data_IF_082550312342
#
_entry.id   IF_082550312342
#
_cell.length_a   1.000
_cell.length_b   1.000
_cell.length_c   1.000
_cell.angle_alpha   90.00
_cell.angle_beta   90.00
_cell.angle_gamma   90.00
#
_symmetry.space_group_name_H-M   'P 1'
#
loop_
_entity.id
_entity.type
_entity.pdbx_description
1 polymer ?
#
# COMPACT_ATOMS: atom_id res chain seq x y z
N UNK A 1 -2.49 14.28 -1.28
CA UNK A 1 -1.83 14.51 -2.03
C UNK A 1 -0.72 15.07 -2.00
N UNK A 2 -0.30 16.46 -1.51
CA UNK A 2 1.66 16.68 -1.14
C UNK A 2 2.48 15.46 -0.45
N UNK A 3 1.87 14.47 0.51
CA UNK A 3 2.76 13.36 0.73
C UNK A 3 3.57 12.54 -0.40
N UNK A 4 2.02 11.95 -1.29
CA UNK A 4 2.61 10.98 -2.23
C UNK A 4 3.55 12.03 -3.25
N UNK A 5 3.64 13.31 -3.60
CA UNK A 5 4.03 13.83 -4.81
C UNK A 5 5.92 13.95 -4.00
N UNK A 6 5.73 14.01 -2.42
CA UNK A 6 7.24 14.56 -2.37
C UNK A 6 7.43 13.26 -1.62
N UNK A 7 7.33 12.00 -1.35
CA UNK A 7 7.69 10.66 -1.67
C UNK A 7 7.95 10.49 -3.07
N UNK A 8 7.28 10.36 -3.70
CA UNK A 8 7.40 10.41 -5.61
C UNK A 8 8.82 10.80 -5.86
N UNK A 9 8.30 12.15 -5.67
CA UNK A 9 10.16 13.15 -5.44
C UNK A 9 11.17 12.45 -4.93
N UNK A 10 11.14 12.20 -4.09
CA UNK A 10 12.09 11.36 -3.03
C UNK A 10 12.88 10.22 -3.71
N UNK A 11 11.79 9.64 -4.13
CA UNK A 11 12.03 8.25 -4.85
C UNK A 11 12.57 8.17 -6.10
N UNK A 12 12.15 9.12 -6.77
CA UNK A 12 12.80 9.44 -8.05
C UNK A 12 14.51 9.94 -8.53
N UNK A 13 14.53 11.04 -7.26
CA UNK A 13 15.61 11.34 -7.01
C UNK A 13 16.76 10.39 -6.24
N UNK A 14 16.27 9.82 -5.61
CA UNK A 14 17.17 8.23 -4.70
C UNK A 14 17.77 7.33 -6.64
N UNK A 15 16.47 7.16 -7.15
CA UNK A 15 16.31 6.07 -8.08
C UNK A 15 17.47 6.27 -9.65
N UNK A 16 17.43 7.97 -9.31
CA UNK A 16 18.27 8.72 -10.50
C UNK A 16 20.06 8.37 -10.29
N UNK A 17 20.11 8.49 -9.02
CA UNK A 17 21.47 8.19 -8.42
C UNK A 17 22.06 6.99 -8.17
N UNK A 18 20.96 5.99 -8.54
CA UNK A 18 21.86 4.79 -8.59
C UNK A 18 22.66 4.49 -10.00
N UNK A 19 23.91 3.60 -9.22
CA UNK A 19 24.85 3.09 -10.74
C UNK A 19 24.14 2.31 -11.83
N UNK A 20 23.03 1.44 -11.90
CA UNK A 20 22.59 1.04 -12.98
C UNK A 20 21.65 2.14 -14.09
N UNK A 21 21.62 3.04 -13.25
CA UNK A 21 21.00 4.43 -14.26
C UNK A 21 22.07 4.97 -14.96
N UNK A 22 23.44 4.98 -14.30
CA UNK A 22 24.25 5.42 -15.03
C UNK A 22 25.14 4.29 -15.93
N UNK A 23 24.86 3.32 -15.64
CA UNK A 23 25.41 2.17 -16.49
C UNK A 23 24.21 2.13 -17.57
N UNK A 24 22.92 2.43 -17.51
CA UNK A 24 22.03 2.49 -18.56
C UNK A 24 22.40 3.55 -19.57
N UNK A 25 22.89 4.48 -19.19
CA UNK A 25 22.91 6.08 -20.07
C UNK A 25 24.44 5.36 -20.86
N UNK A 26 25.40 5.24 -20.01
CA UNK A 26 26.77 5.09 -20.74
C UNK A 26 26.50 3.71 -21.64
N UNK A 27 25.39 2.90 -21.76
CA UNK A 27 24.92 1.83 -22.72
C UNK A 27 24.50 2.83 -24.23
N UNK A 28 24.42 4.46 -23.54
CA UNK A 28 23.19 5.01 -25.24
C UNK A 28 21.91 4.90 -25.16
N UNK A 29 21.47 3.94 -24.17
CA UNK A 29 19.79 3.43 -24.16
C UNK A 29 19.17 5.50 -23.59
N UNK A 30 18.64 5.30 -24.82
CA UNK A 30 17.46 7.25 -24.57
C UNK A 30 17.04 7.35 -23.32
N UNK A 31 17.26 8.48 -22.99
CA UNK A 31 16.78 9.22 -21.54
C UNK A 31 15.28 9.01 -21.19
N UNK A 32 14.15 9.12 -21.99
CA UNK A 32 13.08 8.54 -22.28
C UNK A 32 13.19 7.46 -21.71
N UNK A 33 13.54 6.57 -22.37
CA UNK A 33 13.38 4.82 -22.14
C UNK A 33 13.99 4.32 -20.71
N UNK A 34 15.08 5.34 -20.56
CA UNK A 34 15.69 4.95 -19.21
C UNK A 34 14.74 5.36 -18.09
N UNK A 35 14.25 6.55 -18.27
CA UNK A 35 13.01 6.74 -16.96
C UNK A 35 11.61 6.30 -17.24
N UNK A 36 10.96 5.92 -18.37
CA UNK A 36 9.94 5.14 -17.81
C UNK A 36 10.10 3.70 -17.76
N UNK A 37 10.87 2.90 -18.36
CA UNK A 37 11.29 1.63 -17.79
C UNK A 37 12.31 1.01 -16.44
N UNK A 38 13.01 2.07 -16.09
CA UNK A 38 13.82 1.85 -15.14
C UNK A 38 13.45 2.68 -13.92
N UNK A 39 13.54 4.25 -13.99
CA UNK A 39 13.48 5.12 -12.73
C UNK A 39 11.83 4.90 -12.69
N UNK A 40 10.90 5.29 -13.16
CA UNK A 40 9.18 5.08 -12.86
C UNK A 40 8.97 3.92 -12.21
N UNK A 41 9.63 2.92 -13.24
CA UNK A 41 8.75 1.40 -11.95
C UNK A 41 9.49 1.16 -10.92
N UNK A 42 10.71 1.61 -10.88
CA UNK A 42 11.28 1.51 -9.46
C UNK A 42 11.20 2.32 -8.46
N UNK A 43 10.84 3.95 -8.58
CA UNK A 43 10.17 4.57 -7.75
C UNK A 43 8.60 4.38 -7.14
N UNK A 44 7.90 3.38 -8.20
CA UNK A 44 6.50 3.36 -7.70
C UNK A 44 6.38 2.03 -6.63
N UNK A 45 7.59 1.56 -6.94
CA UNK A 45 7.62 0.28 -5.60
C UNK A 45 7.24 0.48 -4.21
N UNK A 46 7.67 1.47 -3.37
CA UNK A 46 7.10 2.33 -2.04
C UNK A 46 5.69 3.40 -2.16
N UNK A 47 5.70 3.28 -3.32
CA UNK A 47 4.38 4.31 -3.42
C UNK A 47 3.18 3.10 -3.10
N UNK A 48 3.30 2.04 -3.66
CA UNK A 48 2.31 1.32 -3.59
C UNK A 48 2.47 0.77 -1.93
N UNK A 49 3.39 0.83 -1.51
CA UNK A 49 3.61 0.04 -0.06
C UNK A 49 2.77 1.06 0.75
N UNK A 50 3.17 2.02 0.43
CA UNK A 50 2.66 3.52 1.28
C UNK A 50 0.85 3.76 1.34
N UNK A 51 0.51 3.49 -0.18
CA UNK A 51 -0.57 3.14 -0.54
C UNK A 51 -1.52 1.97 0.03
N UNK A 52 -0.79 0.64 0.31
CA UNK A 52 -1.51 -0.60 0.96
C UNK A 52 -1.33 0.07 2.63
N UNK A 53 -0.56 0.48 3.40
CA UNK A 53 -0.70 0.93 4.30
C UNK A 53 -1.94 2.02 4.69
N UNK A 54 -2.33 2.63 3.65
CA UNK A 54 -3.40 3.77 3.95
C UNK A 54 -4.74 3.45 4.00
N UNK A 55 -4.63 2.07 3.21
CA UNK A 55 -5.93 1.65 2.83
C UNK A 55 -6.25 0.66 4.15
N UNK A 56 -5.27 -0.37 5.16
CA UNK A 56 -5.52 -0.36 6.08
C UNK A 56 -5.92 0.82 7.32
N UNK A 57 -5.06 2.13 7.30
CA UNK A 57 -5.55 3.06 7.94
C UNK A 57 -6.81 3.66 7.87
N UNK A 58 -7.81 3.94 6.51
CA UNK A 58 -8.76 3.95 6.10
C UNK A 58 -10.31 3.14 6.67
N UNK A 59 -9.59 1.93 6.75
CA UNK A 59 -10.66 0.62 7.47
C UNK A 59 -10.81 1.24 9.04
N UNK A 60 -9.71 1.58 9.54
CA UNK A 60 -9.72 2.35 11.16
C UNK A 60 -10.43 3.66 10.89
N UNK A 61 -10.14 3.97 10.42
CA UNK A 61 -10.72 5.49 10.36
C UNK A 61 -12.05 5.73 10.42
N UNK A 62 -12.43 4.72 9.25
CA UNK A 62 -13.91 4.30 9.31
C UNK A 62 -15.10 4.19 10.14
N UNK A 63 -14.44 3.75 11.32
CA UNK A 63 -15.48 3.59 12.81
C UNK A 63 -16.18 4.79 12.86
N UNK A 64 -14.89 6.20 13.07
CA UNK A 64 -15.34 7.02 13.43
C UNK A 64 -16.29 8.29 12.53
N UNK A 65 -16.22 7.78 11.15
CA UNK A 65 -16.87 8.15 9.99
C UNK A 65 -18.55 7.04 10.10
N UNK A 66 -18.37 6.13 10.53
CA UNK A 66 -19.70 5.26 10.46
C UNK A 66 -20.53 6.27 11.96
N UNK A 67 -19.65 6.47 12.78
CA UNK A 67 -19.82 7.33 14.55
C UNK A 67 -20.87 8.55 14.08
N UNK A 68 -20.23 8.92 13.10
CA UNK A 68 -20.58 10.92 12.50
C UNK A 68 -21.66 11.19 11.90
N UNK A 69 -21.76 9.68 11.14
CA UNK A 69 -23.10 10.13 10.00
C UNK A 69 -23.97 9.17 10.16
N UNK A 70 -24.14 8.22 11.54
CA UNK A 70 -25.03 7.22 11.79
C UNK A 70 -25.27 6.07 10.55
N UNK A 71 -24.01 5.93 10.06
CA UNK A 71 -24.37 4.85 9.21
C UNK A 71 -24.15 3.65 9.66
N UNK A 72 -24.97 2.65 9.67
CA UNK A 72 -24.91 1.56 10.34
C UNK A 72 -23.77 0.53 9.42
N UNK A 73 -22.23 0.26 9.74
CA UNK A 73 -21.32 -0.86 9.34
C UNK A 73 -21.09 -1.28 10.70
N UNK A 74 -19.73 -1.94 9.73
CA UNK A 74 -18.91 -3.16 10.71
C UNK A 74 -18.27 -2.77 11.95
N UNK A 75 -17.83 -1.10 12.24
CA UNK A 75 -17.23 -0.02 13.17
C UNK A 75 -18.83 -0.15 14.23
N UNK A 76 -19.50 0.20 13.64
CA UNK A 76 -20.61 0.41 14.59
C UNK A 76 -21.13 -0.92 15.40
N UNK A 77 -21.19 -1.80 14.98
CA UNK A 77 -21.49 -3.52 15.20
C UNK A 77 -20.71 -3.64 16.49
N UNK A 78 -19.38 -3.53 16.69
CA UNK A 78 -18.31 -3.24 17.54
C UNK A 78 -18.24 -2.31 18.72
N UNK A 79 -18.88 -0.98 18.07
CA UNK A 79 -19.08 -0.10 19.28
C UNK A 79 -19.72 -0.23 19.80
N UNK A 80 -20.96 -1.12 19.45
CA UNK A 80 -22.34 -1.20 20.50
C UNK A 80 -21.79 -3.10 21.11
N UNK A 81 -21.32 -4.02 20.43
CA UNK A 81 -20.75 -5.19 21.09
C UNK A 81 -19.97 -4.57 22.37
N UNK A 82 -19.05 -3.63 22.39
CA UNK A 82 -18.07 -2.89 23.33
C UNK A 82 -19.15 -2.45 24.60
N UNK A 83 -20.28 -2.02 24.30
CA UNK A 83 -20.96 -1.25 25.09
C UNK A 83 -21.84 -2.47 26.22
N UNK A 84 -21.92 -3.26 25.31
CA UNK A 84 -22.58 -4.36 26.07
C UNK A 84 -21.85 -5.95 26.73
N UNK A 85 -20.59 -5.72 26.13
CA UNK A 85 -19.50 -6.37 26.90
C UNK A 85 -20.06 -7.94 26.22
N UNK A 86 -20.33 -7.88 24.86
CA UNK A 86 -20.43 -9.21 23.88
C UNK A 86 -19.15 -9.36 23.33
N UNK A 87 -18.46 -9.70 24.64
CA UNK A 87 -17.05 -10.16 24.08
C UNK A 87 -16.58 -11.48 22.56
N UNK A 88 -17.73 -12.35 22.68
CA UNK A 88 -17.81 -12.90 21.28
C UNK A 88 -17.58 -12.38 20.23
N UNK A 89 -18.70 -11.55 19.89
CA UNK A 89 -18.69 -10.08 18.88
C UNK A 89 -17.58 -9.47 18.28
N UNK A 90 -16.70 -9.07 19.16
CA UNK A 90 -15.51 -8.20 19.43
C UNK A 90 -14.39 -9.34 18.93
N UNK A 91 -14.35 -10.37 19.51
CA UNK A 91 -13.54 -10.91 19.55
C UNK A 91 -13.71 -11.57 17.75
N UNK A 92 -14.82 -11.91 17.46
CA UNK A 92 -15.24 -12.35 15.83
C UNK A 92 -14.77 -11.26 14.72
N UNK A 93 -15.61 -9.75 15.17
CA UNK A 93 -15.13 -8.67 14.47
C UNK A 93 -13.43 -8.19 14.29
N UNK A 94 -12.93 -8.70 15.45
CA UNK A 94 -11.03 -8.21 15.35
C UNK A 94 -10.83 -9.51 14.65
N UNK A 95 -11.10 -10.65 14.35
CA UNK A 95 -10.69 -11.83 13.56
C UNK A 95 -10.48 -11.47 12.19
N UNK A 96 -12.34 -11.21 11.85
CA UNK A 96 -12.73 -11.18 10.64
C UNK A 96 -12.06 -9.68 10.02
N UNK A 97 -11.77 -8.71 10.70
CA UNK A 97 -10.49 -7.39 10.45
C UNK A 97 -9.55 -7.75 10.03
N UNK A 98 -8.34 -8.30 11.25
CA UNK A 98 -7.37 -9.05 10.97
C UNK A 98 -7.59 -10.15 9.47
N UNK A 99 -8.54 -10.83 9.47
CA UNK A 99 -8.56 -11.52 8.08
C UNK A 99 -8.63 -10.83 6.86
N UNK A 100 -9.43 -9.62 6.55
CA UNK A 100 -9.59 -8.55 5.48
C UNK A 100 -7.95 -8.04 5.48
N UNK A 101 -7.50 -7.38 6.38
CA UNK A 101 -6.31 -6.88 6.63
C UNK A 101 -4.84 -7.83 5.82
N UNK A 102 -5.00 -9.07 6.19
CA UNK A 102 -4.40 -10.20 5.70
C UNK A 102 -4.64 -10.32 4.49
N UNK A 103 -5.54 -10.89 3.84
CA UNK A 103 -6.03 -10.80 2.50
C UNK A 103 -5.56 -9.74 1.55
N UNK A 104 -6.02 -8.37 2.11
CA UNK A 104 -5.44 -7.16 1.54
C UNK A 104 -4.10 -7.02 1.41
N UNK A 105 -3.13 -7.00 2.10
CA UNK A 105 -1.69 -7.83 2.14
C UNK A 105 -1.15 -8.86 1.26
N UNK A 106 -2.06 -9.55 1.25
CA UNK A 106 -1.42 -10.76 -0.07
C UNK A 106 -1.93 -10.18 -1.44
N UNK A 107 -2.82 -9.85 -1.16
CA UNK A 107 -3.43 -9.17 -2.56
C UNK A 107 -2.24 -8.01 -3.40
N UNK A 108 -1.64 -7.29 -2.15
CA UNK A 108 -0.65 -6.34 -2.28
C UNK A 108 0.66 -6.72 -3.00
N UNK A 109 1.23 -8.16 -2.03
CA UNK A 109 2.29 -8.89 -2.55
C UNK A 109 1.91 -9.45 -3.86
N UNK A 110 0.71 -10.10 -4.44
CA UNK A 110 0.86 -10.52 -5.27
C UNK A 110 0.91 -9.37 -6.29
N UNK A 111 -0.03 -8.13 -6.53
CA UNK A 111 0.56 -7.09 -6.83
C UNK A 111 1.93 -6.68 -7.62
N UNK A 112 2.83 -7.00 -6.40
CA UNK A 112 4.00 -6.75 -6.71
C UNK A 112 4.37 -7.73 -6.97
N UNK A 113 4.64 -9.01 -6.95
CA UNK A 113 4.92 -10.20 -7.92
C UNK A 113 4.89 -9.56 -9.52
N UNK A 114 3.72 -9.77 -9.89
CA UNK A 114 3.02 -9.14 -11.41
C UNK A 114 4.19 -7.37 -11.53
N UNK A 115 4.14 -6.87 -10.98
CA UNK A 115 4.79 -5.25 -11.30
C UNK A 115 6.67 -5.41 -11.19
N UNK A 116 6.83 -6.23 -10.06
CA UNK A 116 7.98 -6.70 -10.35
C UNK A 116 8.99 -7.91 -10.69
N UNK A 117 9.24 -7.84 -12.09
CA UNK A 117 9.42 -9.23 -12.81
C UNK A 117 10.94 -9.69 -11.81
N UNK A 118 11.78 -9.22 -11.31
CA UNK A 118 12.99 -9.63 -10.52
C UNK A 118 12.67 -10.75 -9.54
N UNK A 119 11.97 -10.98 -8.83
CA UNK A 119 11.24 -12.03 -7.58
C UNK A 119 11.53 -13.19 -8.94
N UNK A 120 10.79 -13.13 -9.84
CA UNK A 120 10.72 -14.36 -10.66
C UNK A 120 12.13 -15.12 -10.85
N UNK A 121 13.25 -14.58 -10.94
CA UNK A 121 14.51 -14.55 -11.58
C UNK A 121 15.48 -15.66 -10.40
N UNK A 122 14.71 -15.67 -9.14
CA UNK A 122 16.09 -16.49 -8.25
C UNK A 122 14.93 -17.91 -7.57
N UNK A 123 14.18 -18.66 -8.66
CA UNK A 123 13.50 -19.69 -8.49
C UNK A 123 14.24 -20.55 -9.58
#
# INVERSE_FOLDING_TARGET
LARYTRLMRAQVSETLSHEYVRTARAKGLAETRVIRRHVIRNSLLPIITVMGVDVGTLIGSAIIVEAVFAWPGFGTLVVEAAKTRDYPVIQTAGFTIGLLVLAGSLLADFAYGLIDPRVRRKA
#
